data_IF_225046522680
#
_entry.id   IF_225046522680
#
_cell.length_a   1.000
_cell.length_b   1.000
_cell.length_c   1.000
_cell.angle_alpha   90.00
_cell.angle_beta   90.00
_cell.angle_gamma   90.00
#
_symmetry.space_group_name_H-M   'P 1'
#
loop_
_entity.id
_entity.type
_entity.pdbx_description
1 polymer ?
#
# COMPACT_ATOMS: atom_id res chain seq x y z
N UNK A 1 -29.69 10.80 -5.21
CA UNK A 1 -28.04 10.04 -5.43
C UNK A 1 -28.22 8.91 -5.40
N UNK A 2 -28.19 8.31 -6.75
CA UNK A 2 -27.86 6.46 -6.26
C UNK A 2 -27.52 6.10 -5.38
N UNK A 3 -28.23 4.90 -4.75
CA UNK A 3 -27.70 4.02 -3.22
C UNK A 3 -26.15 3.69 -3.64
N UNK A 4 -26.32 3.02 -4.83
CA UNK A 4 -24.85 2.12 -5.61
C UNK A 4 -23.70 3.28 -5.45
N UNK A 5 -23.73 4.29 -5.79
CA UNK A 5 -23.14 5.58 -5.71
C UNK A 5 -22.34 5.65 -4.23
N UNK A 6 -23.23 5.69 -3.50
CA UNK A 6 -22.50 6.20 -1.67
C UNK A 6 -22.30 4.81 -1.47
N UNK A 7 -22.73 3.70 -1.89
CA UNK A 7 -21.65 2.48 -1.27
C UNK A 7 -20.62 2.39 -1.73
N UNK A 8 -20.69 2.43 -3.34
CA UNK A 8 -19.01 2.09 -3.83
C UNK A 8 -18.00 3.76 -3.75
N UNK A 9 -18.43 4.69 -3.10
CA UNK A 9 -17.37 6.21 -3.00
C UNK A 9 -17.40 6.26 -1.30
N UNK A 10 -18.36 6.23 -0.74
CA UNK A 10 -18.55 7.25 0.77
C UNK A 10 -18.69 5.92 1.83
N UNK A 11 -19.36 5.19 1.54
CA UNK A 11 -19.93 3.75 2.44
C UNK A 11 -18.03 3.55 3.47
N UNK A 12 -18.57 3.60 4.46
CA UNK A 12 -17.51 3.03 5.59
C UNK A 12 -17.65 1.57 6.20
N UNK A 13 -17.12 0.56 5.59
CA UNK A 13 -17.12 -0.73 5.84
C UNK A 13 -16.65 -1.15 7.27
N UNK A 14 -15.88 -0.52 7.92
CA UNK A 14 -15.40 -0.72 9.01
C UNK A 14 -14.51 0.40 9.65
N UNK A 15 -14.79 0.50 10.82
CA UNK A 15 -14.20 1.72 11.89
C UNK A 15 -13.67 0.87 13.29
N UNK A 16 -12.58 1.39 13.39
CA UNK A 16 -12.08 0.70 14.86
C UNK A 16 -12.65 1.57 15.97
N UNK A 17 -13.26 0.94 16.64
CA UNK A 17 -13.88 0.98 17.89
C UNK A 17 -12.83 0.36 19.07
N UNK A 18 -12.18 1.33 20.34
CA UNK A 18 -11.40 0.93 21.12
C UNK A 18 -12.35 -0.23 22.26
N UNK A 19 -13.42 0.28 22.45
CA UNK A 19 -14.01 -0.62 23.18
C UNK A 19 -15.00 -1.74 22.31
N UNK A 20 -14.89 -2.29 21.14
CA UNK A 20 -15.02 -3.64 20.60
C UNK A 20 -13.67 -4.47 20.94
N UNK A 21 -14.38 -5.67 21.51
CA UNK A 21 -13.37 -6.30 21.69
C UNK A 21 -13.33 -8.11 20.99
N UNK A 22 -14.26 -7.17 20.14
CA UNK A 22 -14.44 -8.42 18.69
C UNK A 22 -12.66 -8.88 18.17
N UNK A 23 -13.00 -9.78 18.22
CA UNK A 23 -11.52 -10.59 17.39
C UNK A 23 -11.06 -10.19 16.18
N UNK A 24 -12.51 -10.40 15.44
CA UNK A 24 -12.13 -9.46 13.92
C UNK A 24 -11.65 -7.93 14.20
N UNK A 25 -11.96 -7.29 14.87
CA UNK A 25 -12.13 -5.71 15.04
C UNK A 25 -10.18 -5.64 15.23
N UNK A 26 -10.01 -6.24 16.63
CA UNK A 26 -8.27 -6.19 17.26
C UNK A 26 -7.89 -7.22 16.06
N UNK A 27 -7.71 -8.00 15.38
CA UNK A 27 -6.84 -8.75 13.80
C UNK A 27 -7.30 -8.05 12.75
N UNK A 28 -8.05 -7.21 12.36
CA UNK A 28 -8.01 -6.07 11.60
C UNK A 28 -7.15 -4.73 11.78
N UNK A 29 -7.45 -4.09 13.18
CA UNK A 29 -6.69 -2.71 13.37
C UNK A 29 -4.96 -3.90 13.55
N UNK A 30 -4.25 -4.59 14.35
CA UNK A 30 -2.89 -4.73 14.22
C UNK A 30 -2.32 -5.43 12.86
N UNK A 31 -3.18 -6.26 11.88
CA UNK A 31 -2.60 -6.98 10.59
C UNK A 31 -2.50 -5.50 10.04
N UNK A 32 -3.41 -4.43 9.74
CA UNK A 32 -3.37 -3.28 8.75
C UNK A 32 -2.24 -2.33 9.14
N UNK A 33 -1.97 -2.45 10.33
CA UNK A 33 -0.56 -1.83 11.08
C UNK A 33 0.92 -2.73 10.76
N UNK A 34 0.93 -3.80 11.12
CA UNK A 34 1.91 -4.90 10.95
C UNK A 34 2.08 -4.37 9.14
N UNK A 35 1.23 -4.61 7.97
CA UNK A 35 1.47 -4.83 6.57
C UNK A 35 1.69 -3.18 6.36
N UNK A 36 1.23 -2.44 7.02
CA UNK A 36 1.58 -0.81 7.00
C UNK A 36 3.48 -0.65 7.21
N UNK A 37 3.97 -1.31 7.80
CA UNK A 37 5.52 -1.29 8.67
C UNK A 37 5.81 -2.26 7.41
N UNK A 38 5.49 -3.25 7.17
CA UNK A 38 5.88 -4.12 5.94
C UNK A 38 6.10 -3.29 4.61
N UNK A 39 5.41 -2.79 4.20
CA UNK A 39 5.63 -1.87 3.33
C UNK A 39 6.71 -0.58 3.09
N UNK A 40 6.55 0.12 4.57
CA UNK A 40 7.94 1.03 4.58
C UNK A 40 9.17 0.57 4.79
N UNK A 41 9.22 -0.82 5.49
CA UNK A 41 10.16 -1.70 5.26
C UNK A 41 10.63 -2.15 3.22
N UNK A 42 9.79 -2.38 2.77
CA UNK A 42 10.07 -2.59 1.31
C UNK A 42 10.61 -1.14 0.54
N UNK A 43 9.84 0.06 0.69
CA UNK A 43 10.43 0.98 0.38
C UNK A 43 11.92 1.58 0.88
N UNK A 44 12.13 1.56 2.02
CA UNK A 44 13.24 1.50 2.62
C UNK A 44 14.31 0.76 2.37
N UNK A 45 13.99 -0.64 1.55
CA UNK A 45 14.73 -1.24 1.18
C UNK A 45 15.39 -0.89 -0.20
N UNK A 46 14.07 -0.59 -1.14
CA UNK A 46 14.34 0.12 -2.46
C UNK A 46 14.92 1.58 -2.39
N UNK A 47 14.81 2.28 -1.82
CA UNK A 47 15.16 3.38 -1.74
C UNK A 47 17.18 3.38 -1.58
N UNK A 48 17.15 2.89 -0.44
CA UNK A 48 19.10 2.26 -0.10
C UNK A 48 19.74 1.06 -1.40
N UNK A 49 18.32 0.75 -2.19
CA UNK A 49 19.14 0.20 -3.62
C UNK A 49 19.82 1.56 -4.03
N UNK A 50 18.63 2.47 -4.42
CA UNK A 50 18.70 3.45 -5.50
C UNK A 50 19.85 4.59 -4.46
N UNK A 51 20.07 4.35 -3.99
CA UNK A 51 21.19 5.39 -3.02
C UNK A 51 22.55 4.81 -3.87
N UNK A 52 22.80 3.39 -3.45
CA UNK A 52 23.69 2.73 -3.67
C UNK A 52 23.83 2.53 -5.25
N UNK A 53 23.37 2.84 -5.75
CA UNK A 53 23.36 2.31 -7.57
C UNK A 53 23.22 3.51 -8.39
N UNK A 54 22.37 4.38 -7.85
CA UNK A 54 21.53 5.81 -8.32
C UNK A 54 20.95 5.21 -9.60
N UNK A 55 21.17 4.46 -9.95
CA UNK A 55 20.46 3.80 -11.46
C UNK A 55 19.39 4.96 -11.95
N UNK A 56 18.48 5.31 -12.00
CA UNK A 56 17.01 5.93 -11.94
C UNK A 56 15.93 6.08 -11.22
N UNK A 57 15.80 7.83 -11.07
CA UNK A 57 14.49 8.20 -10.88
C UNK A 57 13.24 7.29 -10.60
N UNK A 58 13.24 6.18 -11.41
CA UNK A 58 12.25 5.46 -11.04
C UNK A 58 11.81 4.59 -9.90
N UNK A 59 13.44 3.95 -9.65
CA UNK A 59 13.63 3.78 -8.09
C UNK A 59 12.79 4.08 -7.04
N UNK A 60 13.07 5.81 -7.20
CA UNK A 60 12.13 6.81 -6.34
C UNK A 60 11.23 6.72 -5.92
N UNK A 61 10.76 7.04 -7.38
CA UNK A 61 9.21 6.61 -7.29
C UNK A 61 8.78 5.26 -7.16
N UNK A 62 9.20 4.10 -7.51
CA UNK A 62 8.73 2.62 -6.89
C UNK A 62 8.66 2.68 -5.49
N UNK A 63 9.89 3.42 -4.80
CA UNK A 63 10.06 3.71 -3.38
C UNK A 63 8.95 4.32 -2.61
N UNK A 64 8.57 5.21 -3.17
CA UNK A 64 7.55 6.60 -2.99
C UNK A 64 6.06 5.39 -2.75
N UNK A 65 6.01 4.95 -3.78
CA UNK A 65 4.33 3.71 -3.83
C UNK A 65 4.54 3.09 -2.97
N UNK A 66 5.33 2.00 -2.62
CA UNK A 66 5.26 1.54 -1.01
C UNK A 66 5.32 2.44 0.00
N UNK A 67 5.71 3.80 0.12
CA UNK A 67 5.66 4.31 1.46
C UNK A 67 4.00 4.71 1.40
N UNK A 68 3.48 5.02 0.09
CA UNK A 68 1.89 5.82 -0.15
C UNK A 68 1.34 4.55 0.46
N UNK A 69 1.28 3.40 -0.01
CA UNK A 69 0.43 1.85 0.31
C UNK A 69 0.36 2.04 1.42
N UNK A 70 1.72 1.52 2.08
CA UNK A 70 1.64 1.80 3.56
C UNK A 70 1.14 2.91 4.62
N UNK A 71 0.79 3.81 4.45
CA UNK A 71 0.34 4.87 4.66
C UNK A 71 -1.70 4.39 4.42
N UNK A 72 -1.60 4.12 3.39
CA UNK A 72 -3.29 3.72 3.37
C UNK A 72 -3.69 2.36 4.02
N UNK A 73 -2.66 1.48 4.25
CA UNK A 73 -2.86 0.85 5.52
C UNK A 73 -3.07 1.22 6.89
N UNK A 74 -1.94 1.70 7.16
CA UNK A 74 -2.02 2.81 8.22
C UNK A 74 -3.52 3.29 8.93
N UNK A 75 -3.78 4.04 7.86
CA UNK A 75 -5.44 4.38 7.65
C UNK A 75 -6.39 3.26 7.68
N UNK A 76 -6.24 2.04 7.00
CA UNK A 76 -7.39 1.25 7.09
C UNK A 76 -7.17 0.21 8.14
N UNK A 77 -6.23 0.47 9.33
CA UNK A 77 -6.23 0.68 11.23
C UNK A 77 -6.93 0.94 11.31
N UNK A 78 -7.43 2.14 11.16
CA UNK A 78 -8.19 2.97 11.80
C UNK A 78 -10.23 3.15 10.92
N UNK A 79 -9.89 3.16 10.05
CA UNK A 79 -10.99 3.11 9.16
C UNK A 79 -11.24 2.44 7.80
N UNK A 80 -11.73 1.64 7.26
CA UNK A 80 -12.07 1.29 5.97
C UNK A 80 -13.00 2.11 5.15
N UNK A 81 -13.07 3.32 4.40
CA UNK A 81 -14.04 3.64 3.43
C UNK A 81 -13.72 3.13 2.01
N UNK A 82 -14.76 3.09 1.26
CA UNK A 82 -14.47 2.63 0.02
C UNK A 82 -13.50 3.45 -0.76
N UNK A 83 -13.80 4.71 -1.09
CA UNK A 83 -12.57 5.78 -1.30
C UNK A 83 -11.36 5.04 -1.22
N UNK A 84 -10.97 4.82 -0.16
CA UNK A 84 -9.80 3.75 0.37
C UNK A 84 -8.98 3.17 -0.41
N UNK A 85 -10.17 1.84 -0.94
CA UNK A 85 -10.05 1.16 -1.66
C UNK A 85 -9.25 1.09 -2.90
N UNK A 86 -9.96 2.31 -3.25
CA UNK A 86 -9.79 2.60 -5.05
C UNK A 86 -8.61 3.58 -5.05
N UNK A 87 -7.96 4.02 -4.27
CA UNK A 87 -6.82 4.27 -3.87
C UNK A 87 -5.89 3.52 -3.76
N UNK A 88 -5.99 2.77 -2.99
CA UNK A 88 -5.08 1.07 -2.75
C UNK A 88 -4.93 0.23 -3.98
N UNK A 89 -6.21 0.54 -4.82
CA UNK A 89 -5.89 -0.76 -6.44
C UNK A 89 -5.50 0.48 -7.13
N UNK A 90 -5.33 1.75 -7.30
CA UNK A 90 -4.53 2.51 -7.62
C UNK A 90 -2.72 2.47 -7.69
N UNK A 91 -2.98 2.44 -6.47
CA UNK A 91 -1.39 2.14 -5.91
C UNK A 91 -0.68 0.78 -6.12
N UNK A 92 -1.66 0.22 -6.05
CA UNK A 92 -1.24 -1.13 -6.70
C UNK A 92 -1.06 -1.25 -7.96
N UNK A 93 -1.36 -1.26 -8.38
CA UNK A 93 -1.43 -1.37 -9.91
C UNK A 93 -0.15 -0.46 -10.88
N UNK A 94 0.03 0.61 -10.09
CA UNK A 94 0.97 1.66 -10.23
C UNK A 94 2.31 0.81 -10.01
N UNK A 95 2.53 0.27 -8.63
CA UNK A 95 3.53 -0.44 -8.13
C UNK A 95 4.13 -1.92 -8.92
N UNK A 96 2.90 -2.80 -9.80
CA UNK A 96 3.18 -3.50 -9.88
C UNK A 96 3.50 -3.06 -11.45
N UNK A 97 3.40 -2.30 -12.15
CA UNK A 97 3.95 -1.18 -13.33
C UNK A 97 5.41 -1.00 -13.23
N UNK A 98 5.77 0.01 -12.14
CA UNK A 98 6.84 0.18 -11.13
C UNK A 98 8.07 -1.05 -11.34
N UNK A 99 7.51 -1.91 -11.02
CA UNK A 99 8.19 -3.69 -10.51
C UNK A 99 8.67 -4.01 -11.48
N UNK A 100 7.37 -4.39 -12.70
CA UNK A 100 7.56 -5.00 -14.09
C UNK A 100 8.64 -4.05 -14.81
N UNK A 101 8.94 -2.50 -14.78
CA UNK A 101 9.44 -1.81 -15.40
C UNK A 101 10.81 -1.88 -15.01
N UNK A 102 11.15 -1.61 -13.48
CA UNK A 102 12.50 -1.89 -13.00
C UNK A 102 13.23 -3.18 -13.38
N UNK A 103 12.27 -3.96 -13.51
CA UNK A 103 12.88 -5.11 -13.59
C UNK A 103 13.57 -5.41 -14.89
N UNK A 104 12.64 -5.48 -15.64
CA UNK A 104 13.14 -5.36 -17.12
C UNK A 104 13.46 -4.23 -17.77
N UNK A 105 14.26 -3.57 -17.67
CA UNK A 105 14.86 -2.67 -18.10
C UNK A 105 16.62 -2.48 -17.33
N UNK A 106 15.96 -2.79 -15.85
CA UNK A 106 17.75 -2.77 -15.16
C UNK A 106 18.34 -3.79 -14.32
N UNK A 107 17.16 -5.56 -14.43
CA UNK A 107 17.44 -6.44 -13.96
C UNK A 107 17.00 -7.61 -14.45
N UNK A 108 17.47 -7.54 -16.02
CA UNK A 108 16.79 -8.22 -16.94
C UNK A 108 16.98 -9.90 -16.05
N UNK A 109 18.33 -9.92 -15.63
CA UNK A 109 19.00 -11.06 -14.78
C UNK A 109 18.48 -11.51 -13.38
N UNK A 110 18.20 -10.87 -12.75
CA UNK A 110 17.42 -11.30 -11.44
C UNK A 110 16.23 -11.94 -11.27
N UNK A 111 16.39 -13.26 -11.54
CA UNK A 111 15.29 -14.31 -11.06
C UNK A 111 14.02 -13.75 -9.97
N UNK A 112 14.92 -13.96 -8.45
CA UNK A 112 14.42 -13.52 -7.64
C UNK A 112 15.15 -12.62 -6.42
N UNK A 113 13.79 -11.69 -6.16
CA UNK A 113 13.93 -11.61 -4.56
C UNK A 113 12.76 -10.03 -4.86
#
# INVERSE_FOLDING_TARGET
MNRVFEILFTETWWAYDPGDRSAHSIFTHWFNLFEGVAWLVFAALVFRRYLRFRRSLVEVVYAATFVVFGLTDFREAYSLPSWLLWIKLFVLIALLLLRRSVMRRFYPKSKVF
#
